data_IF_129613066798
#
_entry.id   IF_129613066798
#
_cell.length_a   1.000
_cell.length_b   1.000
_cell.length_c   1.000
_cell.angle_alpha   90.00
_cell.angle_beta   90.00
_cell.angle_gamma   90.00
#
_symmetry.space_group_name_H-M   'P 1'
#
loop_
_entity.id
_entity.type
_entity.pdbx_description
1 polymer ?
#
# COMPACT_ATOMS: atom_id res chain seq x y z
N UNK A 1 -3.39 -50.11 31.44
CA UNK A 1 -2.91 -50.35 30.19
C UNK A 1 -4.03 -49.27 29.02
N UNK A 2 -5.44 -49.04 29.40
CA UNK A 2 -5.82 -48.47 29.08
C UNK A 2 -6.12 -46.88 29.01
N UNK A 3 -5.25 -46.12 30.37
CA UNK A 3 -5.21 -44.66 30.63
C UNK A 3 -3.69 -43.98 29.81
N UNK A 4 -2.63 -44.58 29.48
CA UNK A 4 -1.95 -44.62 28.59
C UNK A 4 -1.95 -44.33 27.37
N UNK A 5 -2.99 -44.74 26.75
CA UNK A 5 -3.38 -45.10 25.76
C UNK A 5 -4.20 -43.25 25.05
N UNK A 6 -4.98 -43.13 25.99
CA UNK A 6 -5.49 -41.53 25.80
C UNK A 6 -4.63 -39.94 26.42
N UNK A 7 -4.01 -40.52 27.24
CA UNK A 7 -2.97 -39.58 27.59
C UNK A 7 -1.60 -39.17 25.98
N UNK A 8 -0.86 -40.31 25.37
CA UNK A 8 -0.46 -40.48 24.74
C UNK A 8 -1.19 -39.72 23.16
N UNK A 9 -2.49 -40.01 23.04
CA UNK A 9 -3.54 -39.17 21.71
C UNK A 9 -3.66 -37.82 22.68
N UNK A 10 -3.90 -37.48 23.62
CA UNK A 10 -4.07 -36.00 23.80
C UNK A 10 -3.00 -35.25 23.85
N UNK A 11 -1.62 -35.72 23.77
CA UNK A 11 -0.20 -34.87 23.46
C UNK A 11 -0.26 -34.97 22.10
N UNK A 12 -0.08 -36.27 21.59
CA UNK A 12 -0.32 -35.71 19.53
C UNK A 12 -0.87 -34.98 19.09
N UNK A 13 -2.75 -34.44 19.55
CA UNK A 13 -3.22 -33.97 18.92
C UNK A 13 -3.23 -31.80 19.50
N UNK A 14 -2.49 -32.22 20.42
CA UNK A 14 -2.05 -30.65 21.15
C UNK A 14 -0.77 -29.99 20.01
N UNK A 15 0.53 -31.25 20.15
CA UNK A 15 1.02 -31.28 19.19
C UNK A 15 1.26 -30.39 17.74
N UNK A 16 0.19 -31.68 16.73
CA UNK A 16 -0.41 -30.80 15.72
C UNK A 16 -0.82 -29.88 15.69
N UNK A 17 -1.67 -29.25 16.72
CA UNK A 17 -1.69 -27.84 16.83
C UNK A 17 -0.51 -26.80 16.83
N UNK A 18 0.74 -26.82 16.94
CA UNK A 18 1.30 -26.10 16.89
C UNK A 18 2.54 -25.88 15.50
N UNK A 19 1.87 -26.96 14.86
CA UNK A 19 2.49 -26.94 13.39
C UNK A 19 1.84 -26.39 11.81
N UNK A 20 1.39 -25.49 11.96
CA UNK A 20 1.38 -24.88 10.73
C UNK A 20 1.01 -23.37 10.80
N UNK A 21 1.55 -22.31 10.88
CA UNK A 21 1.28 -21.30 10.27
C UNK A 21 1.97 -21.04 9.33
N UNK A 22 1.16 -21.71 8.12
CA UNK A 22 1.87 -20.84 6.93
C UNK A 22 1.89 -19.92 7.03
N UNK A 23 2.77 -19.20 6.67
CA UNK A 23 2.87 -17.72 6.17
C UNK A 23 2.23 -17.06 5.24
N UNK A 24 0.31 -17.12 5.33
CA UNK A 24 0.41 -16.68 4.43
C UNK A 24 0.12 -14.90 3.72
N UNK A 25 0.54 -15.11 2.13
CA UNK A 25 0.73 -13.49 1.93
C UNK A 25 -0.67 -12.75 1.87
N UNK A 26 -0.58 -11.59 2.63
CA UNK A 26 -1.35 -10.20 2.43
C UNK A 26 -2.10 -10.20 1.17
N UNK A 27 -3.48 -10.27 0.83
CA UNK A 27 -4.21 -10.00 -0.65
C UNK A 27 -4.65 -8.40 -0.57
N UNK A 28 -3.32 -7.81 -0.59
CA UNK A 28 -4.01 -6.41 -1.13
C UNK A 28 -4.69 -5.48 -2.07
N UNK A 29 -5.56 -6.98 -3.23
CA UNK A 29 -5.86 -6.86 -3.99
C UNK A 29 -7.44 -6.28 -3.30
N UNK A 30 -7.40 -6.86 -2.21
CA UNK A 30 -8.69 -7.42 -1.51
C UNK A 30 -8.85 -5.89 -0.93
N UNK A 31 -7.82 -4.72 -0.08
CA UNK A 31 -7.80 -4.09 0.25
C UNK A 31 -9.04 -2.96 0.17
N UNK A 32 -8.89 -1.86 0.80
CA UNK A 32 -10.19 -1.10 0.88
C UNK A 32 -9.36 -0.05 0.02
N UNK A 33 -8.34 0.59 0.09
CA UNK A 33 -7.31 1.38 -0.71
C UNK A 33 -7.19 0.77 -1.97
N UNK A 34 -7.52 -0.78 -2.10
CA UNK A 34 -6.83 -1.11 -3.59
C UNK A 34 -7.72 -0.35 -4.85
N UNK A 35 -8.58 -0.07 -4.64
CA UNK A 35 -9.37 1.31 -5.54
C UNK A 35 -8.50 2.68 -5.84
N UNK A 36 -8.19 3.34 -4.59
CA UNK A 36 -7.38 4.56 -4.40
C UNK A 36 -5.92 4.01 -5.08
N UNK A 37 -5.29 3.03 -4.67
CA UNK A 37 -4.13 2.78 -5.80
C UNK A 37 -4.24 2.73 -7.10
N UNK A 38 -5.15 1.80 -7.38
CA UNK A 38 -5.79 2.12 -8.62
C UNK A 38 -5.78 2.91 -9.73
N UNK A 39 -6.69 4.20 -8.86
CA UNK A 39 -6.80 5.26 -9.63
C UNK A 39 -5.22 6.20 -9.77
N UNK A 40 -4.50 6.32 -8.57
CA UNK A 40 -3.56 6.85 -8.15
C UNK A 40 -2.46 6.18 -9.46
N UNK A 41 -2.69 5.25 -9.82
CA UNK A 41 -1.86 4.46 -10.93
C UNK A 41 -1.86 4.96 -12.48
N UNK A 42 -3.02 4.79 -12.46
CA UNK A 42 -3.66 5.51 -13.38
C UNK A 42 -3.16 6.97 -13.83
N UNK A 43 -3.43 7.74 -12.99
CA UNK A 43 -3.26 9.02 -12.65
C UNK A 43 -1.71 9.39 -13.43
N UNK A 44 -0.37 8.84 -12.52
CA UNK A 44 0.57 8.68 -12.83
C UNK A 44 1.24 8.35 -14.33
N UNK A 45 0.66 7.50 -14.69
CA UNK A 45 0.89 6.68 -15.83
C UNK A 45 0.16 6.77 -17.01
N UNK A 46 -1.19 7.06 -16.97
CA UNK A 46 -2.17 6.94 -18.04
C UNK A 46 -1.88 5.57 -18.61
N UNK A 47 -1.51 4.57 -17.82
CA UNK A 47 -1.77 3.54 -18.21
C UNK A 47 -2.76 2.30 -16.98
N UNK A 48 -3.53 1.60 -17.75
CA UNK A 48 -4.23 0.64 -16.13
C UNK A 48 -3.40 -0.02 -15.61
N UNK A 49 -2.10 -0.69 -16.20
CA UNK A 49 -1.48 -1.59 -15.58
C UNK A 49 -0.37 -1.42 -14.61
N UNK A 50 -0.65 -1.15 -13.47
CA UNK A 50 0.36 -0.95 -12.21
C UNK A 50 1.89 -0.59 -11.61
N UNK A 51 2.04 -1.95 -12.84
CA UNK A 51 3.76 -1.97 -12.98
C UNK A 51 4.59 -0.96 -14.08
N UNK A 52 3.61 -0.40 -14.61
CA UNK A 52 4.20 1.20 -15.30
C UNK A 52 4.19 1.97 -14.37
N UNK A 53 3.48 2.29 -13.44
CA UNK A 53 3.33 3.30 -11.95
C UNK A 53 4.68 2.85 -11.17
N UNK A 54 4.58 1.25 -10.90
CA UNK A 54 5.65 1.07 -10.30
C UNK A 54 7.28 1.38 -10.67
N UNK A 55 6.78 1.36 -12.01
CA UNK A 55 8.32 1.28 -12.96
C UNK A 55 8.86 2.73 -12.81
N UNK A 56 7.63 4.06 -12.45
CA UNK A 56 8.27 5.53 -12.92
C UNK A 56 7.84 6.19 -11.29
N UNK A 57 7.57 5.48 -10.40
CA UNK A 57 7.25 5.88 -9.18
C UNK A 57 7.41 5.14 -7.78
N UNK A 58 8.44 4.05 -7.92
CA UNK A 58 8.53 3.12 -7.16
C UNK A 58 9.54 2.96 -7.00
N UNK A 59 10.80 3.83 -5.95
CA UNK A 59 12.49 3.36 -6.03
C UNK A 59 12.25 2.26 -4.81
N UNK A 60 13.74 1.51 -4.67
CA UNK A 60 14.21 0.75 -4.18
C UNK A 60 14.03 0.84 -2.65
N UNK A 61 13.90 2.54 -2.16
CA UNK A 61 14.16 2.95 -1.16
C UNK A 61 12.40 3.13 -0.39
N UNK A 62 11.34 3.65 -1.46
CA UNK A 62 10.23 3.83 -1.49
C UNK A 62 9.77 2.24 -0.67
N UNK A 63 10.40 1.03 -1.74
CA UNK A 63 10.13 -0.02 -1.56
C UNK A 63 10.37 -0.74 0.36
N UNK A 64 11.81 -0.61 0.61
CA UNK A 64 11.94 -0.24 1.84
C UNK A 64 11.35 0.38 2.82
N UNK A 65 11.12 1.55 2.57
CA UNK A 65 9.88 1.86 3.59
C UNK A 65 8.79 1.76 3.81
N UNK A 66 8.16 1.14 2.35
CA UNK A 66 7.24 0.64 2.56
C UNK A 66 7.18 -1.39 3.22
N UNK A 67 8.09 -1.46 3.81
CA UNK A 67 7.93 -2.56 4.30
C UNK A 67 8.81 -3.89 3.69
N UNK A 68 9.11 -3.42 2.74
CA UNK A 68 10.06 -4.17 1.83
C UNK A 68 9.27 -5.68 1.36
N UNK A 69 8.37 -5.84 0.86
CA UNK A 69 7.11 -6.64 0.21
C UNK A 69 7.70 -7.64 -0.51
N UNK A 70 7.77 -8.86 -0.31
CA UNK A 70 8.21 -10.07 -1.14
C UNK A 70 6.70 -10.56 -1.76
N UNK A 71 7.01 -11.35 -3.17
CA UNK A 71 6.24 -11.49 -3.70
C UNK A 71 5.28 -12.88 -3.58
N UNK A 72 6.21 -13.87 -2.51
CA UNK A 72 6.03 -15.09 -1.74
C UNK A 72 6.64 -15.23 -0.15
N UNK A 73 6.25 -15.75 0.56
CA UNK A 73 6.26 -16.30 1.50
C UNK A 73 7.88 -16.62 1.48
N UNK A 74 8.11 -16.99 1.00
CA UNK A 74 9.48 -18.06 0.67
C UNK A 74 10.41 -16.99 0.07
N UNK A 75 10.97 -16.27 -0.20
CA UNK A 75 11.24 -14.68 -0.62
C UNK A 75 11.98 -14.08 0.05
N UNK A 76 13.08 -13.87 0.24
CA UNK A 76 13.50 -12.56 1.49
C UNK A 76 14.05 -11.56 0.76
N UNK A 77 13.33 -10.88 1.82
CA UNK A 77 13.63 -8.97 1.39
C UNK A 77 14.87 -8.60 0.99
N UNK A 78 16.02 -9.67 1.30
CA UNK A 78 17.47 -9.38 1.81
C UNK A 78 17.97 -9.75 0.13
N UNK A 79 16.83 -10.69 -0.45
CA UNK A 79 17.35 -11.42 -1.96
C UNK A 79 17.53 -10.11 -2.91
N UNK A 80 18.83 -10.41 -3.87
CA UNK A 80 19.02 -9.25 -4.82
C UNK A 80 18.25 -8.76 -5.77
N UNK A 81 17.21 -10.11 -5.64
CA UNK A 81 15.76 -9.90 -6.52
C UNK A 81 14.67 -9.33 -6.53
N UNK A 82 14.33 -9.63 -4.85
CA UNK A 82 13.04 -8.99 -4.04
C UNK A 82 12.60 -8.09 -4.23
N UNK A 83 12.92 -6.97 -4.90
CA UNK A 83 12.68 -5.32 -5.31
C UNK A 83 11.87 -5.88 -6.62
N UNK A 84 12.75 -6.45 -7.59
CA UNK A 84 12.53 -6.38 -8.97
C UNK A 84 11.46 -7.59 -9.05
N UNK A 85 11.13 -8.82 -8.00
CA UNK A 85 10.24 -9.23 -8.39
C UNK A 85 8.53 -8.68 -7.83
N UNK A 86 9.07 -7.89 -6.68
CA UNK A 86 8.15 -7.14 -6.24
C UNK A 86 7.26 -5.94 -7.33
N UNK A 87 8.29 -5.27 -8.04
CA UNK A 87 7.64 -4.09 -9.06
C UNK A 87 7.06 -4.82 -10.55
N UNK A 88 6.82 -6.08 -10.63
CA UNK A 88 6.64 -7.15 -11.23
C UNK A 88 4.94 -7.69 -11.44
N UNK A 89 4.84 -8.05 -9.54
CA UNK A 89 3.76 -8.24 -8.96
C UNK A 89 2.67 -7.38 -8.93
N UNK A 90 1.73 -7.59 -8.97
CA UNK A 90 0.42 -6.48 -8.65
C UNK A 90 0.12 -6.25 -7.20
N UNK A 91 0.08 -7.37 -6.48
CA UNK A 91 -0.56 -7.38 -5.31
C UNK A 91 0.84 -6.69 -4.57
N UNK A 92 2.20 -7.40 -4.80
CA UNK A 92 2.96 -6.78 -4.01
C UNK A 92 3.57 -4.94 -4.48
N UNK A 93 3.15 -4.94 -5.67
CA UNK A 93 2.70 -2.49 -5.83
C UNK A 93 1.68 -2.17 -4.91
N UNK A 94 0.79 -2.58 -4.95
CA UNK A 94 -0.42 -2.42 -4.25
C UNK A 94 0.03 -2.28 -2.89
N UNK A 95 0.26 -3.00 -2.28
CA UNK A 95 1.31 -3.09 -0.80
C UNK A 95 1.91 -2.32 -0.12
N UNK A 96 3.03 -2.24 -1.45
CA UNK A 96 4.22 -1.34 -1.10
C UNK A 96 3.72 -0.13 -1.12
N UNK A 97 2.94 0.58 -2.05
CA UNK A 97 2.00 1.88 -1.96
C UNK A 97 1.16 2.22 -0.82
N UNK A 98 0.34 0.75 -0.38
CA UNK A 98 -0.37 1.18 0.63
C UNK A 98 0.67 1.53 1.94
N UNK A 99 1.82 0.49 2.45
CA UNK A 99 2.06 0.63 3.66
C UNK A 99 3.27 1.91 3.22
N UNK A 100 3.89 2.48 2.37
CA UNK A 100 4.67 3.52 2.54
C UNK A 100 4.33 4.55 2.54
N UNK A 101 2.43 4.92 2.46
CA UNK A 101 2.33 6.06 2.27
C UNK A 101 1.14 6.03 3.77
N UNK A 102 0.45 5.01 4.27
CA UNK A 102 0.32 4.57 5.78
C UNK A 102 1.28 4.85 7.39
N UNK A 103 2.79 4.60 6.58
CA UNK A 103 3.79 5.10 7.55
C UNK A 103 3.94 6.35 8.27
N UNK A 104 3.02 7.25 7.60
CA UNK A 104 2.71 8.88 8.15
C UNK A 104 1.86 8.87 9.03
N UNK A 105 0.98 7.96 9.13
CA UNK A 105 -0.36 8.72 10.24
C UNK A 105 -1.50 9.28 9.99
N UNK A 106 -2.26 8.88 10.34
CA UNK A 106 -3.65 9.46 10.35
C UNK A 106 -3.59 11.08 10.67
N UNK A 107 -2.45 11.77 11.34
CA UNK A 107 -2.38 13.26 11.22
C UNK A 107 -1.80 13.81 10.12
N UNK A 108 -1.60 12.76 9.06
CA UNK A 108 -1.03 12.95 7.85
C UNK A 108 -1.63 13.47 6.96
N UNK A 109 -3.05 14.72 7.05
CA UNK A 109 -3.58 15.32 6.31
C UNK A 109 -3.22 16.63 5.48
N UNK A 110 -2.62 16.04 3.89
CA UNK A 110 -1.76 17.09 3.09
C UNK A 110 -3.18 18.09 2.96
N UNK A 111 -3.95 17.64 2.56
CA UNK A 111 -4.76 18.46 1.96
C UNK A 111 -5.92 19.34 3.35
N UNK A 112 -5.76 19.56 4.36
CA UNK A 112 -6.03 19.53 5.24
C UNK A 112 -7.96 19.96 5.52
N UNK A 113 -8.91 18.37 5.05
CA UNK A 113 -9.53 18.05 5.04
C UNK A 113 -10.65 17.51 5.80
N UNK A 114 -9.61 17.32 7.11
CA UNK A 114 -9.79 16.93 7.69
C UNK A 114 -9.51 15.24 8.50
N UNK A 115 -9.60 14.56 6.52
CA UNK A 115 -9.38 12.96 7.45
C UNK A 115 -8.26 12.31 6.50
N UNK A 116 -7.58 11.30 6.74
CA UNK A 116 -6.73 10.80 6.43
C UNK A 116 -7.36 9.75 4.85
N UNK A 117 -7.18 10.27 3.50
CA UNK A 117 -7.94 9.33 3.00
C UNK A 117 -6.98 9.20 1.28
N UNK A 118 -7.59 9.22 0.63
CA UNK A 118 -6.56 8.71 -0.78
C UNK A 118 -6.24 9.99 -1.66
N UNK A 119 -6.43 11.58 -1.54
CA UNK A 119 -5.99 12.37 -1.56
C UNK A 119 -4.36 12.40 -1.10
N UNK A 120 -4.79 12.07 0.27
CA UNK A 120 -3.29 12.40 1.56
C UNK A 120 -2.35 11.39 0.72
N UNK A 121 -3.26 10.28 0.75
CA UNK A 121 -1.77 8.91 0.19
C UNK A 121 -1.41 9.34 -1.36
N UNK A 122 -2.38 10.13 -2.19
CA UNK A 122 -1.78 10.25 -3.29
C UNK A 122 -0.71 10.66 -3.15
N UNK A 123 -1.13 12.30 -2.47
CA UNK A 123 -0.06 13.28 -1.86
C UNK A 123 1.42 12.92 -1.59
N UNK A 124 1.42 12.04 -0.66
CA UNK A 124 2.10 11.17 0.15
C UNK A 124 3.11 10.49 -1.27
N UNK A 125 2.50 9.76 -2.11
CA UNK A 125 3.07 8.86 -2.86
C UNK A 125 3.98 9.80 -3.79
N UNK A 126 3.44 10.89 -4.26
CA UNK A 126 4.51 12.22 -4.96
C UNK A 126 5.31 12.83 -4.42
N UNK A 127 4.85 13.20 -3.46
CA UNK A 127 5.67 14.66 -2.17
C UNK A 127 6.35 13.97 -1.24
N UNK A 128 6.16 12.64 -0.79
CA UNK A 128 6.53 12.55 0.62
C UNK A 128 6.17 12.83 1.76
N UNK A 129 6.90 13.47 2.89
CA UNK A 129 6.90 14.39 3.98
C UNK A 129 6.07 15.75 3.41
N UNK A 130 6.39 15.92 2.36
CA UNK A 130 6.46 17.54 1.78
C UNK A 130 4.81 17.41 1.04
N UNK A 131 3.58 16.85 1.42
CA UNK A 131 2.42 16.54 0.55
C UNK A 131 1.73 18.11 0.97
N UNK A 132 1.80 18.53 1.95
CA UNK A 132 1.06 19.63 2.30
C UNK A 132 0.56 20.44 0.77
N UNK A 133 -0.44 21.10 1.04
CA UNK A 133 -1.76 22.00 -0.21
C UNK A 133 -1.14 21.39 -1.39
N UNK A 134 -1.26 19.74 -2.00
CA UNK A 134 -0.87 19.35 -3.24
C UNK A 134 -1.39 20.07 -4.56
N UNK A 135 -0.51 20.22 -5.31
CA UNK A 135 -0.36 20.41 -6.38
C UNK A 135 -0.36 19.45 -7.42
N UNK A 136 -1.44 18.93 -7.72
CA UNK A 136 -1.79 17.70 -8.84
C UNK A 136 -1.72 18.01 -9.93
N UNK A 137 -2.07 18.95 -10.49
CA UNK A 137 -2.34 19.31 -12.02
C UNK A 137 -3.44 18.78 -12.36
N UNK A 138 -3.38 19.46 -13.71
CA UNK A 138 -4.75 19.28 -14.50
C UNK A 138 -5.32 17.83 -14.93
N UNK A 139 -3.93 17.60 -15.99
CA UNK A 139 -3.88 16.35 -16.48
C UNK A 139 -3.97 14.86 -15.30
N UNK A 140 -3.09 15.10 -14.78
CA UNK A 140 -3.08 14.26 -13.05
C UNK A 140 -4.72 13.65 -12.38
N UNK A 141 -5.08 15.15 -11.73
CA UNK A 141 -6.29 15.23 -11.84
C UNK A 141 -7.52 14.53 -12.56
N UNK A 142 -7.76 14.85 -13.76
CA UNK A 142 -8.10 14.43 -14.60
C UNK A 142 -8.64 12.60 -14.96
N UNK A 143 -7.17 12.94 -15.18
CA UNK A 143 -6.60 11.05 -15.13
C UNK A 143 -7.63 10.29 -13.85
N UNK A 144 -7.20 10.39 -12.77
CA UNK A 144 -7.35 10.16 -11.47
C UNK A 144 -9.27 9.95 -11.28
N UNK A 145 -10.08 11.34 -11.49
CA UNK A 145 -11.56 11.40 -11.53
C UNK A 145 -11.66 10.38 -12.59
N UNK A 146 -11.23 10.18 -13.72
CA UNK A 146 -11.77 9.29 -14.82
C UNK A 146 -12.18 7.60 -13.86
N UNK A 147 -10.63 7.40 -13.43
CA UNK A 147 -11.15 5.72 -13.08
C UNK A 147 -11.65 6.23 -11.61
N UNK A 148 -11.65 7.29 -10.36
CA UNK A 148 -12.57 7.56 -9.61
C UNK A 148 -14.04 7.65 -9.77
N UNK A 149 -14.43 7.73 -10.79
CA UNK A 149 -15.87 7.84 -11.07
C UNK A 149 -16.14 6.13 -11.86
N UNK A 150 -15.36 5.62 -12.16
CA UNK A 150 -15.50 4.10 -12.39
C UNK A 150 -15.63 3.38 -10.88
N UNK A 151 -14.75 3.58 -10.05
CA UNK A 151 -14.74 2.72 -9.06
C UNK A 151 -15.67 2.99 -7.71
N UNK A 152 -16.28 4.26 -7.69
CA UNK A 152 -17.17 4.65 -6.75
C UNK A 152 -15.64 5.54 -5.07
N UNK A 153 -15.03 6.07 -6.13
CA UNK A 153 -13.98 6.90 -5.11
C UNK A 153 -14.47 8.28 -5.31
N UNK A 154 -14.00 9.33 -4.25
CA UNK A 154 -13.79 10.27 -4.01
C UNK A 154 -13.02 11.30 -5.17
N UNK A 155 -13.45 12.12 -5.95
CA UNK A 155 -12.94 13.00 -6.96
C UNK A 155 -11.70 13.87 -6.36
N UNK A 156 -10.30 13.94 -6.43
CA UNK A 156 -10.07 15.19 -6.51
C UNK A 156 -9.48 16.50 -7.28
N UNK A 157 -9.00 17.86 -6.78
CA UNK A 157 -9.27 18.85 -7.54
C UNK A 157 -7.20 18.58 -7.99
N UNK A 158 -7.42 19.97 -8.95
CA UNK A 158 -5.34 19.92 -9.44
C UNK A 158 -4.73 20.51 -8.44
N UNK A 159 -5.19 21.24 -7.22
CA UNK A 159 -5.09 21.84 -6.24
C UNK A 159 -5.40 21.68 -5.01
N UNK A 160 -5.67 20.94 -4.27
CA UNK A 160 -5.94 20.17 -2.60
C UNK A 160 -5.52 21.14 -1.96
N UNK A 161 -5.94 21.83 -0.59
CA UNK A 161 -5.80 21.98 0.20
C UNK A 161 -6.35 23.10 0.53
N UNK A 162 -5.50 24.70 1.32
CA UNK A 162 -6.01 25.69 1.11
C UNK A 162 -4.45 26.42 2.03
N UNK A 163 -4.79 28.04 2.46
CA UNK A 163 -3.34 28.74 3.11
C UNK A 163 -3.07 28.75 4.14
N UNK A 164 -3.80 27.78 4.71
CA UNK A 164 -3.03 27.88 6.14
C UNK A 164 -3.16 26.48 6.66
N UNK A 165 -2.74 25.37 5.61
CA UNK A 165 -2.67 23.78 5.30
C UNK A 165 -1.34 23.93 6.11
N UNK A 166 -1.19 23.11 7.13
CA UNK A 166 -0.01 22.56 7.73
C UNK A 166 -0.34 21.24 8.12
N UNK A 167 1.08 20.15 7.69
CA UNK A 167 1.33 19.06 7.96
C UNK A 167 2.18 18.68 9.53
N UNK A 168 1.89 17.70 9.93
CA UNK A 168 3.22 17.40 10.95
C UNK A 168 4.73 17.23 10.56
N UNK A 169 5.97 17.63 11.14
CA UNK A 169 6.98 17.65 10.94
C UNK A 169 7.50 15.39 11.21
N UNK A 170 7.98 15.31 10.15
CA UNK A 170 8.20 13.64 10.21
C UNK A 170 9.74 13.86 10.01
N UNK A 171 10.36 13.22 11.15
CA UNK A 171 11.86 12.93 11.37
C UNK A 171 11.79 11.36 10.64
#
# INVERSE_FOLDING_TARGET
>A
MSAMKFVVLAFCLAFMALTAVEGQQTNWLKHDLYDCVRCLCHARSGCWIRQNCARYSISEDYWKKGGSLTVSPNEKSTDPSAYSNCMKDENCIVGTIIQYTGRFGEDMDCNCDGVFDCKDRAAIHLMGASCENPKFGGTFARRFNECSNMVGTKNMLSQEGNDKCTVPTVF
#
